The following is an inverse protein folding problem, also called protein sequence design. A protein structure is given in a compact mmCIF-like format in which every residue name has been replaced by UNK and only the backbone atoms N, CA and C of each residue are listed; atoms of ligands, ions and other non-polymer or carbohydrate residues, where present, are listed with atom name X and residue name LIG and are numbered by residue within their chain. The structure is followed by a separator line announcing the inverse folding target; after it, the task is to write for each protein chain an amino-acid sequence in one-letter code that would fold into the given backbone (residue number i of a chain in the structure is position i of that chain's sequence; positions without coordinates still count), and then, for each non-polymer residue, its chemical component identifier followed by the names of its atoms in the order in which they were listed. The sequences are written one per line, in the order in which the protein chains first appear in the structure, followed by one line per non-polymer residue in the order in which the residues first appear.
data_IF_731942661391
#
_entry.id   IF_731942661391
#
_cell.length_a   1.000
_cell.length_b   1.000
_cell.length_c   1.000
_cell.angle_alpha   90.00
_cell.angle_beta   90.00
_cell.angle_gamma   90.00
#
_symmetry.space_group_name_H-M   'P 1'
#
loop_
_entity.id
_entity.type
_entity.pdbx_description
1 polymer ?
#
# COMPACT_ATOMS: atom_id res chain seq x y z
N UNK A 1 18.11 26.01 -1.49
CA UNK A 1 18.65 25.92 -3.30
C UNK A 1 17.89 24.54 -3.86
N UNK A 2 16.67 25.27 -4.45
CA UNK A 2 16.02 24.09 -4.90
C UNK A 2 15.87 23.03 -5.89
N UNK A 3 15.83 21.74 -5.13
CA UNK A 3 16.12 20.47 -5.98
C UNK A 3 14.78 20.43 -6.78
N UNK A 4 15.20 20.59 -7.76
CA UNK A 4 14.25 20.30 -8.96
C UNK A 4 14.12 19.07 -9.64
N UNK A 5 13.15 18.17 -8.83
CA UNK A 5 12.71 17.17 -9.61
C UNK A 5 12.06 17.21 -10.87
N UNK A 6 12.26 16.61 -11.79
CA UNK A 6 11.87 17.46 -13.17
C UNK A 6 10.58 16.27 -13.38
N UNK A 7 9.46 16.53 -12.75
CA UNK A 7 7.54 16.41 -13.43
C UNK A 7 8.04 16.86 -15.15
N UNK A 8 7.13 15.96 -15.72
CA UNK A 8 6.33 16.21 -16.59
C UNK A 8 6.48 17.77 -17.72
N UNK A 9 7.06 18.29 -18.85
CA UNK A 9 7.71 19.38 -19.24
C UNK A 9 5.82 19.82 -19.87
N UNK A 10 4.65 19.51 -19.63
CA UNK A 10 3.40 19.93 -19.91
C UNK A 10 2.03 19.97 -18.51
N UNK A 11 3.25 20.41 -17.56
CA UNK A 11 2.50 20.71 -16.06
C UNK A 11 3.31 21.21 -14.98
N UNK A 12 3.15 22.46 -14.76
CA UNK A 12 4.14 23.16 -13.74
C UNK A 12 2.95 22.66 -12.54
N UNK A 13 3.55 21.81 -11.93
CA UNK A 13 2.83 21.34 -10.75
C UNK A 13 3.91 21.89 -9.47
N UNK A 14 3.62 23.28 -8.86
CA UNK A 14 4.06 24.19 -7.89
C UNK A 14 3.24 23.31 -6.53
N UNK A 15 4.51 22.98 -5.70
CA UNK A 15 4.05 22.89 -4.76
C UNK A 15 3.88 24.26 -3.88
N UNK A 16 2.18 24.21 -3.87
CA UNK A 16 1.54 25.39 -3.32
C UNK A 16 1.35 25.15 -1.77
N UNK A 17 1.94 26.04 -0.81
CA UNK A 17 1.70 25.71 0.41
C UNK A 17 0.03 26.29 0.49
N UNK A 18 -0.69 26.93 0.11
CA UNK A 18 -2.43 27.11 -0.26
C UNK A 18 -2.86 25.54 -0.74
N UNK A 19 -2.30 24.87 -1.45
CA UNK A 19 -2.89 23.76 -1.50
C UNK A 19 -3.14 22.49 -0.37
N UNK A 20 -4.06 22.40 0.10
CA UNK A 20 -4.87 21.21 0.94
C UNK A 20 -4.38 19.61 0.48
N UNK A 21 -4.20 19.90 -1.01
CA UNK A 21 -4.50 18.45 -2.25
C UNK A 21 -3.08 18.22 -2.27
N UNK A 22 -1.99 17.31 -1.75
CA UNK A 22 -1.10 16.74 -2.08
C UNK A 22 -0.73 16.13 -3.26
N UNK A 23 -2.17 14.94 -3.57
CA UNK A 23 -2.15 14.59 -4.77
C UNK A 23 -3.56 14.84 -5.64
N UNK A 24 -3.33 15.22 -6.75
CA UNK A 24 -4.31 15.26 -7.59
C UNK A 24 -5.26 14.08 -7.90
N UNK A 25 -6.62 14.44 -8.48
CA UNK A 25 -7.19 13.49 -8.80
C UNK A 25 -6.97 12.33 -10.08
N UNK A 26 -6.50 13.77 -11.04
CA UNK A 26 -5.64 13.35 -12.10
C UNK A 26 -4.74 12.33 -12.06
N UNK A 27 -3.39 12.67 -10.56
CA UNK A 27 -2.39 12.16 -10.25
C UNK A 27 -3.13 10.90 -9.47
N UNK A 28 -4.15 10.75 -9.19
CA UNK A 28 -4.21 9.58 -7.98
C UNK A 28 -4.62 8.57 -9.59
N UNK A 29 -5.89 8.72 -10.16
CA UNK A 29 -5.94 8.22 -11.42
C UNK A 29 -5.02 7.34 -12.30
N UNK A 30 -4.16 8.09 -12.09
CA UNK A 30 -3.06 7.69 -13.30
C UNK A 30 -2.08 6.65 -12.03
N UNK A 31 -2.00 6.99 -10.87
CA UNK A 31 -1.46 5.61 -9.96
C UNK A 31 -2.12 4.41 -9.79
N UNK A 32 -3.11 4.49 -9.73
CA UNK A 32 -4.75 3.55 -9.38
C UNK A 32 -4.16 2.63 -11.39
N UNK A 33 -4.49 3.22 -12.26
CA UNK A 33 -4.58 2.83 -13.41
C UNK A 33 -3.11 1.90 -13.50
N UNK A 34 -1.71 3.23 -13.42
CA UNK A 34 -0.68 2.38 -13.45
C UNK A 34 -0.18 0.67 -12.99
N UNK A 35 -0.94 1.16 -11.32
CA UNK A 35 -1.12 -0.20 -10.45
C UNK A 35 -1.85 -1.31 -11.15
N UNK A 36 -3.08 -1.44 -11.44
CA UNK A 36 -3.81 -2.03 -12.53
C UNK A 36 -2.90 -2.19 -13.43
N UNK A 37 -2.21 -2.42 -14.24
CA UNK A 37 -1.54 -2.47 -15.48
C UNK A 37 -0.58 -3.56 -15.27
N UNK A 38 0.35 -3.33 -13.80
CA UNK A 38 1.28 -3.82 -13.28
C UNK A 38 0.61 -4.73 -12.94
N UNK A 39 -0.60 -5.52 -12.28
CA UNK A 39 -1.18 -6.22 -11.45
C UNK A 39 -1.17 -7.32 -12.70
N UNK A 40 -1.51 -7.00 -13.95
CA UNK A 40 -2.23 -7.81 -15.10
C UNK A 40 -1.22 -8.14 -15.79
N UNK A 41 -0.10 -7.32 -15.63
CA UNK A 41 1.17 -7.96 -16.29
C UNK A 41 1.54 -9.42 -15.68
N UNK A 42 1.61 -8.88 -13.91
CA UNK A 42 2.66 -9.88 -13.19
C UNK A 42 1.32 -11.11 -13.06
N UNK A 43 0.59 -10.79 -12.93
CA UNK A 43 -0.69 -12.21 -13.08
C UNK A 43 -0.45 -13.37 -14.08
N UNK A 44 -0.87 -12.42 -15.10
CA UNK A 44 -0.61 -13.13 -16.92
C UNK A 44 1.53 -13.85 -17.04
N UNK A 45 2.46 -13.15 -16.55
CA UNK A 45 3.47 -13.70 -16.59
C UNK A 45 3.40 -14.79 -15.70
N UNK A 46 2.96 -14.88 -14.38
CA UNK A 46 2.71 -16.01 -12.97
C UNK A 46 2.30 -16.91 -14.11
N UNK A 47 0.83 -17.11 -14.72
CA UNK A 47 0.07 -18.10 -15.07
C UNK A 47 0.71 -18.80 -16.20
N UNK A 48 1.34 -17.73 -17.33
CA UNK A 48 1.70 -18.16 -18.36
C UNK A 48 3.01 -19.21 -18.31
N UNK A 49 3.90 -18.71 -17.26
CA UNK A 49 5.25 -19.84 -16.62
C UNK A 49 4.28 -20.87 -15.73
N UNK A 50 3.12 -20.94 -14.95
CA UNK A 50 3.19 -21.82 -13.89
C UNK A 50 3.90 -21.34 -13.06
N UNK A 51 4.42 -20.05 -12.57
CA UNK A 51 4.32 -19.44 -11.05
C UNK A 51 3.46 -19.16 -10.14
N UNK A 52 3.45 -19.39 -8.86
CA UNK A 52 3.19 -19.26 -8.02
C UNK A 52 2.46 -17.61 -8.19
N UNK A 53 0.89 -17.38 -7.64
CA UNK A 53 1.07 -15.54 -7.52
C UNK A 53 -0.02 -15.30 -6.35
N UNK A 54 0.19 -14.27 -5.96
CA UNK A 54 -0.12 -14.05 -4.86
C UNK A 54 -0.54 -12.56 -5.09
N UNK A 55 -2.09 -11.89 -4.40
CA UNK A 55 -2.77 -10.59 -4.64
C UNK A 55 -2.76 -10.42 -3.51
N UNK A 56 -1.62 -9.49 -2.98
CA UNK A 56 -2.21 -8.91 -1.62
C UNK A 56 -3.02 -7.90 -1.46
N UNK A 57 -3.94 -7.31 -2.45
CA UNK A 57 -5.04 -6.12 -2.58
C UNK A 57 -6.46 -7.42 -2.10
N UNK A 58 -6.50 -8.56 -1.88
CA UNK A 58 -7.26 -9.90 -1.78
C UNK A 58 -7.17 -9.69 -0.52
N UNK A 59 -5.86 -9.74 0.26
CA UNK A 59 -5.71 -9.57 1.64
C UNK A 59 -5.96 -8.55 2.21
N UNK A 60 -5.60 -7.41 1.94
CA UNK A 60 -5.86 -6.26 3.00
C UNK A 60 -7.29 -5.79 2.98
N UNK A 61 -8.00 -6.14 1.83
CA UNK A 61 -9.96 -6.19 1.55
C UNK A 61 -10.44 -6.84 2.24
N UNK A 62 -9.50 -7.98 2.67
CA UNK A 62 -10.59 -8.80 3.71
C UNK A 62 -10.27 -8.35 4.93
N UNK A 63 -9.23 -7.42 5.35
CA UNK A 63 -9.36 -6.85 6.78
C UNK A 63 -10.77 -6.23 7.75
N UNK A 64 -11.14 -6.38 8.38
CA UNK A 64 -12.32 -5.61 9.41
C UNK A 64 -12.17 -4.59 9.13
N UNK A 65 -13.38 -3.80 8.60
CA UNK A 65 -13.83 -1.85 8.19
C UNK A 65 -12.74 -1.50 9.63
N UNK A 66 -12.12 -0.61 9.19
CA UNK A 66 -11.41 0.71 9.99
C UNK A 66 -10.34 0.17 10.26
N UNK A 67 -9.07 -1.70 10.01
CA UNK A 67 -8.44 -1.78 10.18
C UNK A 67 -7.22 -0.82 9.77
N UNK A 68 -7.58 -0.68 8.04
CA UNK A 68 -6.90 0.04 7.63
C UNK A 68 -7.37 1.71 7.31
N UNK A 69 -7.19 2.72 7.96
CA UNK A 69 -8.18 4.27 7.81
C UNK A 69 -7.88 4.72 6.43
N UNK A 70 -8.69 5.29 5.73
CA UNK A 70 -8.76 6.57 4.72
C UNK A 70 -7.59 7.46 4.40
N UNK A 71 -7.91 7.64 5.83
CA UNK A 71 -7.31 8.89 6.12
C UNK A 71 -6.16 8.97 7.35
N UNK A 72 -4.92 9.32 7.39
CA UNK A 72 -4.49 8.85 9.11
C UNK A 72 -5.38 9.96 10.33
N UNK A 73 -5.05 8.86 10.97
CA UNK A 73 -6.05 9.43 12.30
C UNK A 73 -5.31 10.34 12.93
N UNK A 74 -4.87 11.82 12.42
CA UNK A 74 -3.99 12.59 13.49
C UNK A 74 -4.64 13.53 14.43
N UNK A 75 -6.06 13.57 14.36
CA UNK A 75 -6.83 14.74 15.20
C UNK A 75 -7.60 13.57 15.86
N UNK A 76 -7.24 13.64 17.57
CA UNK A 76 -8.32 12.86 18.13
C UNK A 76 -9.07 14.89 18.75
N UNK A 77 -10.46 14.21 18.92
CA UNK A 77 -11.35 15.51 19.41
C UNK A 77 -10.26 16.13 20.88
N UNK A 78 -9.68 14.92 21.58
CA UNK A 78 -9.67 15.44 22.59
C UNK A 78 -8.42 15.94 23.03
N UNK A 79 -7.52 16.03 21.43
CA UNK A 79 -5.90 16.30 21.53
C UNK A 79 -5.55 17.20 20.76
N UNK A 80 -4.74 18.20 20.49
CA UNK A 80 -4.34 18.90 19.19
C UNK A 80 -3.27 18.43 18.78
N UNK A 81 -2.72 18.55 18.03
CA UNK A 81 -2.26 18.16 16.38
C UNK A 81 -0.50 18.47 17.04
N UNK A 82 -0.01 17.44 16.92
CA UNK A 82 0.10 15.84 17.15
C UNK A 82 -0.17 15.21 18.57
N UNK A 83 -1.48 15.08 18.66
CA UNK A 83 -1.80 13.90 19.41
C UNK A 83 -1.16 12.44 18.80
N UNK A 84 -0.55 12.17 20.13
CA UNK A 84 0.45 10.94 19.75
C UNK A 84 0.13 9.93 19.55
N UNK A 85 -0.54 9.89 18.45
CA UNK A 85 -1.12 8.02 17.61
C UNK A 85 -0.16 7.37 17.42
N UNK A 86 0.33 6.36 18.15
CA UNK A 86 1.50 5.71 17.50
C UNK A 86 1.07 4.81 16.06
N UNK A 87 -0.25 5.11 16.24
CA UNK A 87 -0.64 3.93 14.72
C UNK A 87 -1.60 4.79 13.90
N UNK A 88 -1.52 6.57 13.38
CA UNK A 88 -2.33 7.18 12.33
C UNK A 88 -2.73 6.49 11.39
N UNK A 89 -1.95 5.10 10.64
CA UNK A 89 -2.18 4.31 10.00
C UNK A 89 -3.33 3.21 9.98
N UNK A 90 -3.45 3.09 11.22
CA UNK A 90 -4.13 1.52 11.53
C UNK A 90 -2.84 1.00 12.29
N UNK A 91 -3.27 -0.60 12.58
CA UNK A 91 -2.25 -1.69 12.58
C UNK A 91 -1.22 -1.64 11.82
N UNK A 92 -2.10 -1.71 10.35
CA UNK A 92 -1.40 -2.57 8.80
C UNK A 92 -0.19 -2.01 8.39
N UNK A 93 -0.32 -0.48 8.62
CA UNK A 93 0.46 0.97 7.96
C UNK A 93 1.71 0.92 9.07
N UNK A 94 2.99 1.29 8.15
CA UNK A 94 3.97 2.00 9.44
C UNK A 94 3.48 3.92 9.53
N UNK A 95 4.13 4.27 10.11
CA UNK A 95 3.96 5.59 10.40
C UNK A 95 4.26 6.52 9.06
N UNK A 96 4.78 6.03 7.96
CA UNK A 96 4.49 6.91 6.86
C UNK A 96 3.23 6.30 5.53
N UNK A 97 2.73 5.48 6.31
CA UNK A 97 1.52 4.91 5.45
C UNK A 97 1.24 4.61 4.57
N UNK A 98 2.41 4.63 4.12
CA UNK A 98 3.22 3.39 2.32
C UNK A 98 3.37 2.16 2.70
N UNK A 99 4.73 1.85 4.18
CA UNK A 99 4.75 0.44 4.25
C UNK A 99 4.45 -0.32 5.33
N UNK A 100 4.24 -1.59 5.21
CA UNK A 100 3.26 -2.49 6.00
C UNK A 100 4.31 -2.63 7.48
N UNK A 101 3.35 -2.72 8.61
CA UNK A 101 4.31 -3.08 9.80
C UNK A 101 4.02 -4.82 9.84
N UNK A 102 5.42 -4.63 10.87
CA UNK A 102 5.67 -6.18 11.29
C UNK A 102 4.70 -7.26 11.16
N UNK A 103 3.48 -7.08 11.48
CA UNK A 103 2.21 -7.76 11.48
C UNK A 103 1.75 -8.09 10.06
N UNK A 104 1.96 -7.09 9.56
CA UNK A 104 1.31 -7.07 8.19
C UNK A 104 2.13 -8.09 7.27
N UNK A 105 3.52 -7.70 7.62
CA UNK A 105 4.28 -8.85 6.77
C UNK A 105 4.61 -9.87 7.58
N UNK A 106 4.37 -10.30 8.55
CA UNK A 106 4.04 -11.62 9.02
C UNK A 106 2.52 -12.39 8.37
N UNK A 107 1.29 -11.49 8.15
CA UNK A 107 -0.07 -11.53 7.42
C UNK A 107 0.45 -12.07 6.06
N UNK A 108 1.10 -10.71 5.16
CA UNK A 108 1.72 -11.19 3.60
C UNK A 108 2.01 -12.58 3.59
N UNK A 109 2.95 -12.71 4.63
CA UNK A 109 4.33 -13.91 4.17
C UNK A 109 3.73 -15.43 4.53
N UNK A 110 2.81 -15.50 5.71
CA UNK A 110 1.66 -16.48 5.60
C UNK A 110 1.16 -17.21 4.58
N UNK A 111 0.33 -15.88 4.05
CA UNK A 111 -1.00 -15.88 2.89
C UNK A 111 0.06 -16.54 1.47
N UNK A 112 1.41 -16.05 1.67
CA UNK A 112 2.14 -16.47 0.73
C UNK A 112 2.86 -17.85 0.27
N UNK A 113 3.14 -18.34 1.72
CA UNK A 113 3.47 -20.10 2.11
C UNK A 113 2.20 -20.42 1.63
N UNK A 114 1.05 -20.41 2.15
CA UNK A 114 -0.09 -21.21 1.44
C UNK A 114 -0.04 -21.13 0.02
N UNK A 115 0.54 -19.99 -0.94
CA UNK A 115 0.11 -20.40 -2.22
C UNK A 115 1.40 -20.89 -2.82
N UNK A 116 2.53 -20.91 -2.15
CA UNK A 116 3.64 -21.80 -2.77
C UNK A 116 3.40 -22.84 -2.37
N UNK A 117 3.48 -23.24 -1.09
CA UNK A 117 3.04 -24.38 -0.59
C UNK A 117 1.72 -25.52 -1.46
N UNK A 118 0.96 -24.35 -2.31
CA UNK A 118 -0.18 -25.22 -2.86
C UNK A 118 0.53 -25.22 -4.18
N UNK A 119 1.03 -24.43 -5.41
CA UNK A 119 1.74 -24.78 -6.15
C UNK A 119 2.65 -25.54 -6.34
N UNK A 120 3.72 -25.40 -5.61
CA UNK A 120 4.67 -25.98 -5.67
C UNK A 120 4.85 -27.52 -5.11
N UNK A 121 3.63 -28.05 -4.15
CA UNK A 121 4.02 -29.19 -3.28
C UNK A 121 4.98 -29.11 -2.60
N UNK A 122 5.60 -28.05 -1.54
CA UNK A 122 6.04 -27.45 -0.43
C UNK A 122 5.23 -27.76 0.96
N UNK A 123 6.38 -27.68 1.92
CA UNK A 123 5.92 -27.73 2.94
C UNK A 123 6.48 -27.05 4.16
N UNK A 124 6.48 -25.66 3.83
CA UNK A 124 7.02 -24.38 4.19
C UNK A 124 6.15 -23.81 5.72
N UNK A 125 6.56 -24.22 6.88
CA UNK A 125 6.25 -23.70 8.19
C UNK A 125 5.56 -22.37 8.06
N UNK A 126 4.02 -21.74 8.54
CA UNK A 126 3.90 -21.25 8.74
C UNK A 126 4.69 -19.81 9.93
N UNK A 127 5.56 -18.85 9.66
CA UNK A 127 5.99 -17.75 10.91
C UNK A 127 4.93 -17.79 11.76
N UNK A 128 5.52 -17.94 13.22
CA UNK A 128 4.53 -18.11 14.46
C UNK A 128 4.18 -16.76 15.03
#
# INVERSE_FOLDING_TARGET
MLAFARANPLATVGVNCDSIVHVQPAELVKLTTTVAAYNRVISAEAAARGYAYFDPNALFTALPPGSIPTFPNVISTTAPFPAAITTPFGAFFSLDGVHPTAVSHKLVANALITVINTQYGSHIPAIP
#
